data_IF_511124153016
#
_entry.id   IF_511124153016
#
_cell.length_a   1.000
_cell.length_b   1.000
_cell.length_c   1.000
_cell.angle_alpha   90.00
_cell.angle_beta   90.00
_cell.angle_gamma   90.00
#
_symmetry.space_group_name_H-M   'P 1'
#
loop_
_entity.id
_entity.type
_entity.pdbx_description
1 polymer ?
#
# COMPACT_ATOMS: atom_id res chain seq x y z
N UNK A 1 20.67 16.44 17.72
CA UNK A 1 20.17 16.22 16.42
C UNK A 1 19.43 14.81 16.12
N UNK A 2 20.42 13.83 15.73
CA UNK A 2 20.05 12.14 15.58
C UNK A 2 19.47 12.24 16.52
N UNK A 3 19.12 11.86 17.82
CA UNK A 3 18.23 11.32 18.94
C UNK A 3 16.94 12.62 18.16
N UNK A 4 16.48 13.64 17.91
CA UNK A 4 15.68 14.57 17.72
C UNK A 4 14.70 14.03 16.60
N UNK A 5 15.80 13.19 15.11
CA UNK A 5 15.21 13.41 13.99
C UNK A 5 14.61 11.66 13.93
N UNK A 6 14.72 10.97 15.06
CA UNK A 6 13.79 10.05 15.37
C UNK A 6 12.67 10.21 16.15
N UNK A 7 12.71 11.42 16.80
CA UNK A 7 11.04 11.58 17.33
C UNK A 7 10.11 12.46 16.57
N UNK A 8 8.68 12.54 17.18
CA UNK A 8 7.82 12.28 16.16
C UNK A 8 7.74 14.45 16.36
N UNK A 9 7.02 14.88 15.78
CA UNK A 9 6.92 16.60 15.60
C UNK A 9 6.47 17.22 16.91
N UNK A 10 5.34 16.32 17.48
CA UNK A 10 5.02 17.13 18.58
C UNK A 10 5.72 17.04 20.08
N UNK A 11 6.79 15.85 20.12
CA UNK A 11 7.62 15.12 20.67
C UNK A 11 8.76 16.22 20.42
N UNK A 12 8.87 16.64 19.75
CA UNK A 12 10.16 17.35 19.09
C UNK A 12 9.68 18.64 19.82
N UNK A 13 8.70 19.81 19.52
CA UNK A 13 8.09 20.38 19.97
C UNK A 13 7.73 20.61 21.32
N UNK A 14 7.40 20.00 21.86
CA UNK A 14 7.42 19.62 23.73
C UNK A 14 8.74 19.85 24.35
N UNK A 15 9.62 18.89 23.71
CA UNK A 15 11.38 19.58 24.08
C UNK A 15 11.54 20.14 23.62
N UNK A 16 11.25 21.31 23.11
CA UNK A 16 12.04 22.35 22.89
C UNK A 16 11.87 23.68 24.14
N UNK A 17 10.83 23.00 24.94
CA UNK A 17 10.61 23.94 26.62
C UNK A 17 11.77 23.51 27.37
N UNK A 18 12.39 22.16 27.15
CA UNK A 18 13.36 21.58 28.29
C UNK A 18 14.54 22.69 28.93
N UNK A 19 15.36 23.10 27.43
CA UNK A 19 16.54 23.83 27.99
C UNK A 19 16.92 24.81 26.14
N UNK A 20 17.42 25.88 26.62
CA UNK A 20 17.97 26.83 25.82
C UNK A 20 18.57 25.78 24.76
N UNK A 21 19.58 24.34 24.65
CA UNK A 21 20.30 23.90 23.88
C UNK A 21 19.08 23.00 22.78
N UNK A 22 18.19 22.65 23.63
CA UNK A 22 17.17 21.76 23.35
C UNK A 22 16.08 22.28 22.55
N UNK A 23 15.49 23.43 22.80
CA UNK A 23 14.85 24.53 21.62
C UNK A 23 16.09 24.79 20.74
N UNK A 24 17.10 25.11 20.48
CA UNK A 24 17.89 25.39 19.42
C UNK A 24 17.99 23.97 18.33
N UNK A 25 18.01 23.02 18.92
CA UNK A 25 17.82 21.50 18.27
C UNK A 25 16.91 21.31 17.81
N UNK A 26 15.37 21.50 18.46
CA UNK A 26 14.25 21.32 18.03
C UNK A 26 13.79 22.45 16.63
N UNK A 27 14.48 23.46 16.69
CA UNK A 27 13.95 24.81 15.52
C UNK A 27 15.18 24.63 14.49
N UNK A 28 16.04 23.43 14.33
CA UNK A 28 16.96 23.45 13.36
C UNK A 28 16.11 22.55 12.26
N UNK A 29 16.14 23.43 10.69
CA UNK A 29 14.60 23.47 9.43
C UNK A 29 15.41 21.81 9.22
N UNK A 30 16.23 21.53 9.77
CA UNK A 30 16.69 19.50 9.15
C UNK A 30 15.52 18.90 9.81
N UNK A 31 15.26 19.18 10.52
CA UNK A 31 13.81 18.41 11.72
C UNK A 31 12.47 18.02 10.76
N UNK A 32 12.41 19.95 10.05
CA UNK A 32 11.17 20.21 9.62
C UNK A 32 11.05 20.24 8.01
N UNK A 33 12.04 18.96 7.49
CA UNK A 33 12.10 18.65 5.96
C UNK A 33 11.23 17.79 5.94
N UNK A 34 9.90 17.57 6.01
CA UNK A 34 8.96 16.50 6.07
C UNK A 34 7.63 16.19 7.47
N UNK A 35 6.72 17.05 6.79
CA UNK A 35 5.98 17.65 8.23
C UNK A 35 4.38 17.17 7.58
N UNK A 36 3.65 16.58 8.96
CA UNK A 36 2.21 15.85 8.65
C UNK A 36 1.82 16.92 9.61
N UNK A 37 0.85 17.69 8.98
CA UNK A 37 -0.56 19.00 9.75
C UNK A 37 -1.35 18.41 10.01
N UNK A 38 -1.56 16.74 9.50
CA UNK A 38 -2.97 15.83 10.21
C UNK A 38 -2.86 16.02 11.15
N UNK A 39 -3.68 16.08 12.46
CA UNK A 39 -3.34 15.88 13.69
C UNK A 39 -2.86 14.37 14.21
N UNK A 40 -4.43 13.61 13.30
CA UNK A 40 -4.54 12.38 14.10
C UNK A 40 -3.17 11.44 13.79
N UNK A 41 -2.68 11.90 12.90
CA UNK A 41 -1.05 11.24 12.00
C UNK A 41 0.23 11.54 12.84
N UNK A 42 0.23 13.43 13.07
CA UNK A 42 1.46 13.78 13.67
C UNK A 42 1.23 14.45 15.16
N UNK A 43 0.10 14.14 15.30
CA UNK A 43 -0.21 15.04 16.89
C UNK A 43 0.35 16.16 17.15
N UNK A 44 0.29 17.50 15.64
CA UNK A 44 0.20 18.39 15.47
C UNK A 44 -0.78 19.28 15.83
N UNK A 45 -0.96 19.64 16.51
CA UNK A 45 -2.43 21.07 16.40
C UNK A 45 -1.75 22.34 16.00
N UNK A 46 -2.32 22.93 14.71
CA UNK A 46 -2.31 24.14 14.24
C UNK A 46 -3.70 24.52 14.12
N UNK A 47 -3.46 25.70 15.17
CA UNK A 47 -4.70 26.32 15.62
C UNK A 47 -5.31 27.60 14.51
N UNK A 48 -4.57 28.09 14.28
CA UNK A 48 -4.61 29.31 12.89
C UNK A 48 -3.61 29.35 11.75
N UNK A 49 -4.07 30.13 10.53
CA UNK A 49 -3.71 30.29 9.55
C UNK A 49 -2.39 30.84 9.88
N UNK A 50 -2.61 31.96 10.45
CA UNK A 50 -1.51 33.37 10.94
C UNK A 50 -0.28 32.37 11.78
N UNK A 51 -0.76 31.38 13.00
CA UNK A 51 0.32 30.18 13.61
C UNK A 51 1.33 29.37 11.96
N UNK A 52 0.34 29.09 11.74
CA UNK A 52 1.18 28.34 10.03
C UNK A 52 2.02 28.70 9.14
N UNK A 53 1.24 30.11 8.51
CA UNK A 53 2.19 30.97 7.68
C UNK A 53 3.55 31.50 8.63
N UNK A 54 3.52 31.71 9.92
CA UNK A 54 4.99 31.99 10.31
C UNK A 54 5.88 30.66 10.85
N UNK A 55 5.52 29.48 11.05
CA UNK A 55 5.84 28.38 11.34
C UNK A 55 6.64 27.84 9.55
N UNK A 56 6.22 28.13 8.32
CA UNK A 56 6.07 28.05 7.28
C UNK A 56 7.33 29.15 6.63
N UNK A 57 7.20 30.19 7.31
CA UNK A 57 8.36 31.56 7.28
C UNK A 57 9.76 30.72 8.01
N UNK A 58 9.68 30.72 9.38
CA UNK A 58 11.05 30.34 10.40
C UNK A 58 11.46 29.12 10.34
N UNK A 59 10.53 28.11 10.35
CA UNK A 59 11.22 26.67 10.13
C UNK A 59 10.84 25.51 9.26
N UNK A 60 9.74 26.09 8.25
CA UNK A 60 9.85 25.52 7.09
C UNK A 60 10.40 25.70 6.26
N UNK A 61 10.52 27.09 5.60
CA UNK A 61 11.33 28.17 4.78
C UNK A 61 11.98 26.74 3.62
N UNK A 62 13.14 27.11 3.23
CA UNK A 62 13.55 26.23 2.55
C UNK A 62 14.54 24.55 2.29
N UNK A 63 13.99 24.50 3.82
CA UNK A 63 14.42 22.83 4.63
C UNK A 63 12.84 22.07 3.97
N UNK A 64 11.98 22.28 3.82
CA UNK A 64 10.59 21.47 3.51
C UNK A 64 10.50 20.86 2.18
N UNK A 65 10.76 19.73 2.54
CA UNK A 65 10.17 19.15 0.81
C UNK A 65 9.57 18.36 0.61
N UNK A 66 8.24 17.79 2.05
CA UNK A 66 7.27 17.14 2.35
C UNK A 66 6.06 17.90 2.93
N UNK A 67 5.12 17.97 2.56
CA UNK A 67 3.99 18.42 3.43
C UNK A 67 2.81 18.05 3.30
N UNK A 68 1.96 17.32 4.46
CA UNK A 68 0.24 17.48 4.79
C UNK A 68 -0.36 18.52 5.17
N UNK A 69 -0.99 18.38 4.06
CA UNK A 69 -2.50 19.82 4.91
C UNK A 69 -3.58 19.18 4.89
N UNK A 70 -4.27 18.96 6.04
CA UNK A 70 -5.83 18.88 6.47
C UNK A 70 -6.55 19.95 5.72
N UNK A 71 -8.24 19.80 5.56
CA UNK A 71 -9.17 20.50 4.71
C UNK A 71 -8.85 21.49 5.18
N UNK A 72 -8.76 22.23 6.37
CA UNK A 72 -9.15 23.88 7.45
C UNK A 72 -7.75 24.37 6.70
N UNK A 73 -6.55 24.00 6.47
CA UNK A 73 -5.01 24.63 6.10
C UNK A 73 -4.97 24.59 5.10
N UNK A 74 -5.63 23.94 3.81
CA UNK A 74 -5.65 24.19 2.70
C UNK A 74 -6.27 25.67 2.33
N UNK A 75 -6.37 26.73 2.06
CA UNK A 75 -6.09 27.87 1.57
C UNK A 75 -5.41 28.27 0.73
N UNK A 76 -5.98 29.46 0.19
CA UNK A 76 -5.46 30.31 -1.07
C UNK A 76 -3.94 31.46 -0.25
N UNK A 77 -4.06 31.64 0.84
CA UNK A 77 -2.43 32.52 1.29
C UNK A 77 -1.54 31.74 1.79
N UNK A 78 -1.74 29.96 2.44
CA UNK A 78 -1.07 29.11 2.78
C UNK A 78 -0.82 28.57 1.53
N UNK A 79 -0.89 28.18 0.29
CA UNK A 79 -0.37 27.68 -0.68
C UNK A 79 0.57 28.35 -1.55
N UNK A 80 0.51 29.68 -1.34
CA UNK A 80 0.76 31.00 -1.98
C UNK A 80 1.94 31.44 -0.86
N UNK A 81 1.91 30.80 0.35
CA UNK A 81 3.21 31.42 0.85
C UNK A 81 4.43 30.02 0.53
N UNK A 82 4.06 28.39 0.67
CA UNK A 82 4.17 27.41 0.79
C UNK A 82 5.09 27.74 -1.06
N UNK A 83 4.58 28.56 -1.90
CA UNK A 83 4.80 28.74 -3.12
C UNK A 83 6.23 29.46 -2.86
N UNK A 84 6.21 30.89 -2.50
CA UNK A 84 7.28 31.26 -2.16
C UNK A 84 8.21 31.20 -1.38
N UNK A 85 7.88 30.54 -0.25
CA UNK A 85 9.00 30.22 1.08
C UNK A 85 9.45 28.78 0.85
N UNK A 86 9.13 27.67 0.50
CA UNK A 86 9.26 26.51 0.37
C UNK A 86 10.01 26.21 -0.83
N UNK A 87 11.55 26.48 -1.71
CA UNK A 87 11.32 26.29 -3.10
C UNK A 87 11.75 25.03 -3.17
N UNK A 88 11.87 24.14 -2.27
CA UNK A 88 12.47 22.92 -2.41
C UNK A 88 11.44 21.79 -1.88
N UNK A 89 10.25 22.48 -2.16
CA UNK A 89 8.58 21.26 -1.79
C UNK A 89 8.36 20.70 -2.99
N UNK A 90 8.72 19.39 -2.57
CA UNK A 90 8.60 18.33 -4.15
C UNK A 90 7.18 17.00 -3.74
N UNK A 91 6.77 17.27 -2.41
CA UNK A 91 5.87 16.29 -2.54
C UNK A 91 4.67 17.00 -1.49
N UNK A 92 3.52 17.25 -1.55
CA UNK A 92 2.49 17.79 -1.37
C UNK A 92 1.05 16.85 -1.34
N UNK A 93 0.72 16.69 -0.47
CA UNK A 93 -0.80 15.70 0.70
C UNK A 93 -1.39 16.77 1.04
N UNK A 94 -2.49 17.12 -0.11
CA UNK A 94 -3.87 17.68 0.25
C UNK A 94 -4.94 17.29 0.98
N UNK A 95 -5.48 17.16 1.71
CA UNK A 95 -6.51 16.07 2.76
C UNK A 95 -7.98 16.79 2.49
N UNK A 96 -8.55 16.23 1.35
CA UNK A 96 -10.35 16.88 1.78
C UNK A 96 -11.23 15.89 1.83
N UNK A 97 -10.73 14.78 2.33
CA UNK A 97 -11.97 13.33 2.42
C UNK A 97 -12.94 13.73 3.09
N UNK A 98 -12.69 15.09 4.26
CA UNK A 98 -13.65 15.34 5.30
C UNK A 98 -14.54 16.66 4.89
N UNK A 99 -14.11 16.84 4.17
CA UNK A 99 -14.71 18.09 3.27
C UNK A 99 -15.83 18.50 2.85
N UNK A 100 -16.94 19.41 3.92
CA UNK A 100 -18.00 19.41 3.36
C UNK A 100 -18.26 20.79 1.86
N UNK A 101 -17.42 21.79 1.84
CA UNK A 101 -17.38 22.89 0.97
C UNK A 101 -15.67 23.13 0.93
N UNK A 102 -15.35 23.45 -0.25
CA UNK A 102 -14.06 24.14 -0.77
C UNK A 102 -14.17 25.67 -0.14
N UNK A 103 -12.92 25.97 0.42
CA UNK A 103 -12.51 27.63 0.68
C UNK A 103 -12.34 28.11 -1.15
N UNK A 104 -12.37 30.02 -0.64
CA UNK A 104 -12.67 30.26 -2.36
C UNK A 104 -11.22 30.40 -2.77
N UNK A 105 -11.02 30.04 -3.86
CA UNK A 105 -9.80 29.82 -4.09
C UNK A 105 -9.77 30.95 -5.93
N UNK A 106 -10.51 31.88 -5.68
CA UNK A 106 -10.22 32.80 -6.71
C UNK A 106 -9.51 33.43 -7.17
N UNK A 107 -8.92 34.32 -6.10
CA UNK A 107 -7.59 34.88 -5.45
C UNK A 107 -6.34 34.33 -5.61
N UNK A 108 -6.01 32.79 -6.20
CA UNK A 108 -5.23 31.87 -6.19
C UNK A 108 -3.84 32.61 -7.08
N UNK A 109 -2.68 32.67 -6.98
CA UNK A 109 -2.50 33.04 -8.33
C UNK A 109 -0.79 32.55 -7.76
N UNK A 110 -0.24 31.47 -7.51
CA UNK A 110 0.61 30.87 -6.77
C UNK A 110 0.73 29.26 -6.12
N UNK A 111 1.14 28.31 -6.70
CA UNK A 111 1.09 27.20 -6.26
C UNK A 111 2.71 26.12 -6.19
N UNK A 112 3.15 25.57 -5.34
CA UNK A 112 4.39 25.26 -5.74
C UNK A 112 4.34 24.41 -6.96
N UNK A 113 5.85 25.15 -7.76
CA UNK A 113 5.74 24.29 -9.17
C UNK A 113 6.51 23.34 -9.32
N UNK A 114 7.68 22.85 -8.05
CA UNK A 114 8.32 22.14 -8.07
C UNK A 114 8.08 20.75 -7.78
N UNK A 115 6.54 20.20 -7.59
CA UNK A 115 6.10 19.58 -7.16
C UNK A 115 6.21 17.95 -7.91
N UNK A 116 6.94 17.15 -7.50
CA UNK A 116 6.96 15.86 -8.11
C UNK A 116 5.75 15.14 -7.82
N UNK A 117 5.62 14.25 -6.30
CA UNK A 117 4.52 14.00 -6.10
C UNK A 117 3.27 14.64 -5.68
N UNK A 118 1.88 14.44 -6.17
CA UNK A 118 0.52 15.16 -5.32
C UNK A 118 -0.25 14.29 -5.20
N UNK A 119 -0.26 14.23 -3.89
CA UNK A 119 -1.40 13.31 -3.42
C UNK A 119 -3.30 13.85 -2.76
N UNK A 120 -4.53 13.72 -3.26
CA UNK A 120 -5.40 14.38 -3.38
C UNK A 120 -6.06 13.04 -2.07
N UNK A 121 -6.50 13.20 -1.28
CA UNK A 121 -7.69 12.57 -0.52
C UNK A 121 -9.03 13.55 -1.06
N UNK A 122 -9.87 12.80 -1.60
CA UNK A 122 -11.08 13.17 -1.94
C UNK A 122 -12.34 13.21 -1.40
N UNK A 123 -13.10 14.56 -1.59
CA UNK A 123 -14.23 13.84 -0.74
C UNK A 123 -15.42 13.71 -1.83
N UNK A 124 -16.41 12.46 -1.58
CA UNK A 124 -17.22 12.36 -3.02
C UNK A 124 -18.66 13.68 -2.73
N UNK A 125 -18.55 14.33 -2.25
CA UNK A 125 -19.53 15.33 -1.99
C UNK A 125 -19.20 16.88 -2.64
N UNK A 126 -18.01 17.01 -2.63
CA UNK A 126 -17.62 18.11 -4.03
C UNK A 126 -16.39 18.49 -4.87
N UNK A 127 -17.50 19.10 -5.35
CA UNK A 127 -16.76 19.12 -6.70
C UNK A 127 -15.34 20.14 -6.94
N UNK A 128 -14.30 19.37 -7.13
CA UNK A 128 -12.80 20.13 -7.19
C UNK A 128 -12.56 20.91 -7.97
N UNK A 129 -13.78 21.23 -9.05
CA UNK A 129 -12.83 21.66 -10.35
C UNK A 129 -12.63 23.36 -10.25
N UNK A 130 -12.81 23.97 -9.14
CA UNK A 130 -12.68 25.55 -8.85
C UNK A 130 -11.30 25.67 -8.41
N UNK A 131 -10.97 24.10 -7.62
CA UNK A 131 -8.85 24.48 -7.08
C UNK A 131 -8.86 23.89 -8.01
N UNK A 132 -8.87 22.80 -8.73
CA UNK A 132 -8.42 22.33 -10.18
C UNK A 132 -7.63 23.32 -11.07
N UNK A 133 -8.98 23.88 -11.41
CA UNK A 133 -8.53 24.73 -12.69
C UNK A 133 -7.28 26.51 -12.15
N UNK A 134 -7.30 26.38 -10.84
CA UNK A 134 -6.23 27.18 -10.32
C UNK A 134 -4.73 26.45 -10.26
N UNK A 135 -4.73 25.04 -10.34
CA UNK A 135 -3.49 24.38 -10.43
C UNK A 135 -2.86 23.65 -11.26
N UNK A 136 -3.91 23.51 -12.20
CA UNK A 136 -3.13 23.10 -13.64
C UNK A 136 -1.75 23.33 -14.55
N UNK A 137 -1.83 24.93 -14.22
CA UNK A 137 -0.19 25.02 -14.97
C UNK A 137 0.48 25.51 -14.03
N UNK A 138 0.57 24.82 -13.27
CA UNK A 138 1.70 24.75 -11.93
C UNK A 138 2.42 23.12 -11.85
N UNK A 139 1.37 22.22 -12.16
CA UNK A 139 1.49 20.39 -11.77
C UNK A 139 2.07 20.28 -13.13
N UNK A 140 2.50 20.17 -14.05
CA UNK A 140 3.32 20.21 -15.44
C UNK A 140 4.21 18.77 -14.74
N UNK A 141 5.15 19.44 -14.06
CA UNK A 141 6.46 18.78 -13.21
C UNK A 141 6.42 17.44 -12.49
N UNK A 142 4.84 16.93 -12.19
CA UNK A 142 4.46 15.83 -11.61
C UNK A 142 4.75 14.42 -12.10
N UNK A 143 4.95 13.45 -11.33
CA UNK A 143 5.73 12.65 -11.87
C UNK A 143 5.07 11.44 -11.23
N UNK A 144 4.37 11.32 -10.09
CA UNK A 144 3.37 10.68 -9.00
C UNK A 144 2.35 11.16 -8.59
N UNK A 145 1.37 11.05 -9.31
CA UNK A 145 -0.31 10.84 -8.66
C UNK A 145 -1.06 10.27 -7.61
N UNK A 146 -1.52 10.53 -6.51
CA UNK A 146 -2.40 10.18 -6.07
C UNK A 146 -3.58 10.71 -5.87
N UNK A 147 -5.17 9.94 -6.43
CA UNK A 147 -6.19 10.52 -6.36
C UNK A 147 -6.53 9.01 -4.81
N UNK A 148 -7.18 9.55 -3.93
CA UNK A 148 -7.81 8.77 -2.80
C UNK A 148 -9.38 8.74 -2.70
N UNK A 149 -9.88 8.03 -2.86
CA UNK A 149 -11.59 8.01 -2.94
C UNK A 149 -11.45 7.57 -1.29
N UNK A 150 -12.70 7.61 -0.62
CA UNK A 150 -13.27 6.97 0.70
C UNK A 150 -13.89 5.88 0.37
N UNK A 151 -13.70 5.09 -0.59
CA UNK A 151 -14.36 3.48 -0.39
C UNK A 151 -15.50 3.67 0.60
N UNK A 152 -16.50 4.09 0.53
CA UNK A 152 -17.57 3.67 0.80
C UNK A 152 -18.37 3.01 0.01
N UNK A 153 -18.93 1.54 0.52
CA UNK A 153 -19.45 0.57 -0.46
C UNK A 153 -20.86 1.19 -0.58
N UNK A 154 -21.18 2.15 -2.06
CA UNK A 154 -22.35 1.98 -1.47
C UNK A 154 -23.22 1.09 -1.28
N UNK A 155 -24.57 1.88 -0.71
CA UNK A 155 -25.63 1.29 0.16
C UNK A 155 -26.87 0.85 -1.63
N UNK A 156 -27.26 -0.04 -1.27
CA UNK A 156 -27.67 -0.63 -2.37
C UNK A 156 -29.18 0.76 -3.44
N UNK A 157 -29.24 1.50 -3.02
CA UNK A 157 -30.10 2.76 -3.24
C UNK A 157 -29.11 3.90 -3.80
N UNK A 158 -29.41 3.65 -5.78
CA UNK A 158 -28.98 4.44 -6.79
C UNK A 158 -28.48 6.15 -6.38
N UNK A 159 -27.53 6.26 -5.76
CA UNK A 159 -26.47 7.46 -5.25
C UNK A 159 -26.07 7.61 -6.83
N UNK A 160 -26.80 8.97 -7.10
CA UNK A 160 -25.76 9.47 -8.66
C UNK A 160 -24.34 9.92 -7.83
N UNK A 161 -23.34 9.26 -9.00
CA UNK A 161 -22.23 9.26 -8.73
C UNK A 161 -21.59 10.12 -9.66
N UNK A 162 -21.02 11.24 -8.79
CA UNK A 162 -20.47 12.43 -9.63
C UNK A 162 -18.83 12.15 -9.67
N UNK A 163 -18.35 12.75 -11.10
CA UNK A 163 -17.18 12.89 -11.77
C UNK A 163 -16.62 14.07 -11.06
N UNK A 164 -16.10 14.18 -9.64
CA UNK A 164 -15.14 15.01 -8.77
C UNK A 164 -14.17 15.97 -9.45
N UNK A 165 -13.61 15.24 -9.81
CA UNK A 165 -12.89 15.78 -10.76
C UNK A 165 -12.45 15.64 -12.28
N UNK A 166 -12.26 16.66 -13.28
CA UNK A 166 -12.16 16.14 -14.30
C UNK A 166 -10.91 15.61 -14.79
N UNK A 167 -10.31 14.26 -15.02
CA UNK A 167 -9.86 13.56 -14.94
C UNK A 167 -9.02 14.18 -16.19
N UNK A 168 -9.60 14.34 -17.45
CA UNK A 168 -9.01 14.40 -19.17
C UNK A 168 -8.48 15.90 -18.86
N UNK A 169 -9.05 16.59 -18.40
CA UNK A 169 -8.00 18.10 -18.05
C UNK A 169 -6.88 17.51 -17.24
N UNK A 170 -6.85 17.06 -16.11
CA UNK A 170 -6.18 16.72 -15.89
C UNK A 170 -4.99 16.27 -16.31
N UNK A 171 -5.13 15.21 -16.76
CA UNK A 171 -3.72 14.07 -17.77
C UNK A 171 -3.41 15.26 -18.47
N UNK A 172 -4.05 16.32 -19.16
CA UNK A 172 -3.64 16.77 -19.90
C UNK A 172 -2.53 18.05 -19.31
N UNK A 173 -2.89 18.44 -17.72
CA UNK A 173 -1.50 19.64 -17.56
C UNK A 173 -0.47 18.36 -16.64
N UNK A 174 -0.52 17.29 -16.92
CA UNK A 174 0.33 16.32 -15.82
C UNK A 174 0.99 14.94 -16.98
N UNK A 175 1.66 15.40 -17.79
CA UNK A 175 2.35 14.58 -19.45
C UNK A 175 2.99 13.71 -18.70
N UNK A 176 4.18 14.04 -17.97
CA UNK A 176 5.02 13.35 -17.11
C UNK A 176 5.12 12.32 -16.11
N UNK A 177 3.96 12.03 -16.15
CA UNK A 177 3.51 10.79 -14.86
C UNK A 177 3.61 9.45 -15.01
N UNK A 178 4.93 9.02 -14.24
CA UNK A 178 5.08 7.36 -14.21
C UNK A 178 4.46 7.02 -13.57
N UNK A 179 3.47 7.53 -12.01
CA UNK A 179 3.00 6.73 -11.64
C UNK A 179 1.86 7.40 -11.35
N UNK A 180 0.55 6.41 -11.41
CA UNK A 180 -0.93 6.76 -11.01
C UNK A 180 -1.38 5.39 -10.47
N UNK A 181 -1.89 6.51 -9.15
CA UNK A 181 -2.88 5.78 -8.21
C UNK A 181 -4.45 6.36 -7.83
N UNK A 182 -5.36 5.87 -8.18
CA UNK A 182 -7.05 6.38 -8.17
C UNK A 182 -7.65 5.42 -7.65
N UNK A 183 -6.98 5.38 -6.04
CA UNK A 183 -7.59 4.31 -4.94
C UNK A 183 -8.90 4.04 -4.37
N UNK A 184 -10.15 3.14 -4.78
CA UNK A 184 -10.81 3.41 -3.95
C UNK A 184 -11.99 4.68 -4.69
N UNK A 185 -12.17 5.15 -5.87
CA UNK A 185 -12.55 6.31 -6.56
C UNK A 185 -13.76 6.12 -7.27
N UNK A 186 -15.02 5.94 -6.80
CA UNK A 186 -16.29 5.19 -7.13
C UNK A 186 -16.78 6.01 -8.54
N UNK A 187 -16.57 7.16 -9.37
CA UNK A 187 -16.71 7.52 -10.59
C UNK A 187 -15.50 6.77 -11.67
N UNK A 188 -14.64 6.35 -11.60
CA UNK A 188 -13.54 5.88 -11.96
C UNK A 188 -13.74 4.77 -12.30
N UNK A 189 -13.51 4.86 -13.82
CA UNK A 189 -13.64 4.25 -14.87
C UNK A 189 -12.99 3.57 -16.40
N UNK A 190 -12.99 2.71 -17.24
CA UNK A 190 -12.30 2.65 -18.30
C UNK A 190 -11.53 3.47 -18.86
N UNK A 191 -12.88 4.62 -19.38
CA UNK A 191 -12.91 5.77 -19.72
C UNK A 191 -11.49 6.80 -19.46
N UNK A 192 -11.15 6.72 -18.27
CA UNK A 192 -10.64 7.37 -17.62
C UNK A 192 -8.93 6.84 -17.54
N UNK A 193 -8.60 5.36 -17.56
CA UNK A 193 -7.79 4.66 -17.99
C UNK A 193 -7.31 5.10 -19.18
N UNK A 194 -7.91 4.79 -20.26
CA UNK A 194 -7.79 5.19 -21.63
C UNK A 194 -6.98 6.66 -22.08
N UNK A 195 -7.57 7.98 -20.77
CA UNK A 195 -7.71 9.14 -20.87
C UNK A 195 -5.96 9.65 -20.28
N UNK A 196 -5.64 8.68 -19.12
CA UNK A 196 -4.13 8.32 -18.96
C UNK A 196 -3.96 8.10 -19.79
N UNK A 197 -3.31 6.84 -20.35
CA UNK A 197 -2.97 5.88 -21.02
C UNK A 197 -2.37 7.30 -22.12
N UNK A 198 -3.33 7.40 -22.96
CA UNK A 198 -3.52 8.44 -24.38
C UNK A 198 -2.42 9.77 -24.24
N UNK A 199 -1.89 9.93 -22.68
CA UNK A 199 -1.26 11.65 -22.85
C UNK A 199 0.44 10.56 -21.94
N UNK A 200 0.27 9.88 -20.79
CA UNK A 200 1.51 9.84 -19.88
C UNK A 200 2.32 8.29 -20.33
N UNK A 201 2.26 8.53 -21.29
CA UNK A 201 3.19 7.44 -22.17
C UNK A 201 4.39 6.65 -21.41
N UNK A 202 5.08 7.20 -20.58
CA UNK A 202 5.85 7.42 -19.04
C UNK A 202 5.74 6.20 -18.25
N UNK A 203 3.81 6.13 -18.28
CA UNK A 203 3.45 5.56 -17.15
C UNK A 203 4.56 3.91 -17.01
N UNK A 204 4.79 3.94 -15.69
CA UNK A 204 5.13 2.57 -15.23
C UNK A 204 4.37 2.19 -14.14
N UNK A 205 3.69 2.90 -13.47
CA UNK A 205 2.91 1.71 -12.48
C UNK A 205 1.16 2.44 -12.64
N UNK A 206 0.94 2.08 -12.38
CA UNK A 206 -0.85 1.98 -12.34
C UNK A 206 -1.68 1.38 -11.72
N UNK A 207 -2.55 1.69 -10.56
CA UNK A 207 -3.05 1.41 -9.32
C UNK A 207 -4.79 1.87 -9.62
N UNK A 208 -5.48 1.15 -9.62
CA UNK A 208 -7.20 1.45 -9.84
C UNK A 208 -7.81 0.48 -8.59
N UNK A 209 -7.03 0.00 -7.62
CA UNK A 209 -8.17 -0.64 -6.47
C UNK A 209 -8.99 -0.18 -6.09
N UNK A 210 -9.70 -0.73 -5.78
CA UNK A 210 -11.32 -1.03 -5.37
C UNK A 210 -12.32 0.36 -6.24
N UNK A 211 -11.83 0.19 -7.39
CA UNK A 211 -12.55 0.97 -8.62
C UNK A 211 -13.55 0.21 -9.67
N UNK A 212 -15.11 -0.08 -8.39
CA UNK A 212 -15.64 -1.29 -8.95
C UNK A 212 -16.39 -1.03 -10.42
N UNK A 213 -16.26 0.38 -11.14
CA UNK A 213 -16.36 0.12 -12.72
C UNK A 213 -15.08 -0.12 -13.71
N UNK A 214 -14.29 -0.07 -13.49
CA UNK A 214 -13.19 -0.62 -14.14
C UNK A 214 -13.40 -2.08 -14.70
N UNK A 215 -13.48 -2.15 -15.62
CA UNK A 215 -14.02 -3.75 -16.44
C UNK A 215 -13.01 -4.44 -17.12
N UNK A 216 -12.02 -3.68 -17.37
CA UNK A 216 -10.84 -4.02 -18.20
C UNK A 216 -10.95 -3.97 -19.91
N UNK A 217 -11.98 -3.10 -19.96
CA UNK A 217 -11.85 -2.61 -21.43
C UNK A 217 -10.98 -2.03 -22.06
N UNK A 218 -10.43 -1.53 -20.77
CA UNK A 218 -9.08 0.01 -21.35
C UNK A 218 -7.90 -1.24 -21.95
N UNK A 219 -7.41 -2.56 -20.82
CA UNK A 219 -6.22 -2.84 -21.10
C UNK A 219 -5.54 -3.00 -22.12
N UNK A 220 -6.16 -3.27 -23.57
CA UNK A 220 -5.86 -3.49 -24.68
C UNK A 220 -4.83 -2.19 -25.14
N UNK A 221 -5.20 -1.38 -24.74
CA UNK A 221 -5.16 -0.12 -25.80
C UNK A 221 -4.20 0.36 -24.35
N UNK A 222 -4.13 0.57 -22.95
CA UNK A 222 -3.14 0.61 -21.84
C UNK A 222 -1.34 -0.06 -22.43
N UNK A 223 -1.81 -1.41 -22.47
CA UNK A 223 -0.87 -2.11 -22.85
C UNK A 223 -0.21 -1.98 -24.06
N UNK A 224 -0.74 -1.31 -24.81
CA UNK A 224 -0.57 -0.61 -26.23
C UNK A 224 0.15 0.31 -26.17
N UNK A 225 0.05 1.21 -25.75
CA UNK A 225 0.64 2.53 -25.40
C UNK A 225 1.43 3.03 -24.48
N UNK A 226 1.44 2.43 -22.87
CA UNK A 226 2.27 2.53 -21.91
C UNK A 226 3.46 1.01 -22.04
N UNK A 227 4.33 0.75 -22.95
CA UNK A 227 5.26 0.44 -23.10
C UNK A 227 6.20 -0.39 -21.85
N UNK A 228 6.13 1.07 -20.97
CA UNK A 228 7.12 1.06 -19.69
C UNK A 228 6.28 0.69 -18.19
N UNK A 229 4.94 0.34 -18.52
CA UNK A 229 4.31 0.06 -17.38
C UNK A 229 4.68 -1.69 -16.75
N UNK A 230 4.96 -2.00 -15.51
CA UNK A 230 5.35 -2.66 -15.09
C UNK A 230 4.91 -3.15 -13.60
N UNK A 231 3.89 -2.23 -13.59
CA UNK A 231 3.15 -2.31 -12.17
C UNK A 231 1.85 -1.95 -12.62
N UNK A 232 0.35 -3.64 -12.14
CA UNK A 232 -0.71 -2.93 -12.51
C UNK A 232 -1.51 -3.51 -11.06
N UNK A 233 -2.18 -2.69 -10.22
CA UNK A 233 -2.69 -2.80 -9.28
C UNK A 233 -4.27 -2.84 -9.70
N UNK A 234 -5.04 -3.94 -9.90
CA UNK A 234 -6.92 -4.00 -10.02
C UNK A 234 -7.64 -4.65 -8.55
N UNK A 235 -6.70 -4.25 -7.71
CA UNK A 235 -7.88 -5.10 -6.51
C UNK A 235 -9.43 -4.73 -6.06
N UNK A 236 -10.14 -5.67 -6.14
CA UNK A 236 -11.58 -5.44 -6.41
C UNK A 236 -11.55 -4.56 -7.14
N UNK A 237 -11.68 -4.85 -8.58
CA UNK A 237 -12.16 -4.25 -9.98
C UNK A 237 -13.15 -5.63 -10.43
N UNK A 238 -14.05 -4.94 -10.78
CA UNK A 238 -15.13 -5.48 -11.83
C UNK A 238 -14.79 -6.38 -13.10
N UNK A 239 -13.55 -6.75 -13.17
CA UNK A 239 -13.02 -7.82 -14.29
C UNK A 239 -13.85 -8.46 -15.00
N UNK A 240 -13.65 -8.28 -16.61
CA UNK A 240 -14.55 -8.83 -17.35
C UNK A 240 -13.85 -9.82 -18.22
N UNK A 241 -14.09 -11.59 -18.14
CA UNK A 241 -12.91 -12.17 -18.95
C UNK A 241 -12.96 -12.07 -20.62
N UNK A 242 -13.57 -11.95 -20.90
CA UNK A 242 -13.26 -11.20 -22.53
C UNK A 242 -12.43 -10.10 -22.64
N UNK A 243 -12.47 -9.14 -22.00
CA UNK A 243 -11.66 -7.95 -21.94
C UNK A 243 -10.00 -8.38 -21.70
N UNK A 244 -9.98 -9.26 -20.52
CA UNK A 244 -8.86 -9.59 -19.69
C UNK A 244 -8.42 -10.03 -21.13
N UNK A 245 -8.72 -10.95 -21.64
CA UNK A 245 -8.53 -12.01 -22.28
C UNK A 245 -7.94 -11.35 -23.81
N UNK A 246 -8.76 -10.27 -24.39
CA UNK A 246 -8.35 -9.71 -25.59
C UNK A 246 -7.44 -8.84 -25.50
N UNK A 247 -6.56 -8.67 -23.90
CA UNK A 247 -5.44 -7.98 -23.97
C UNK A 247 -4.24 -8.60 -24.76
N UNK A 248 -3.29 -7.56 -25.04
CA UNK A 248 -1.89 -8.37 -25.29
C UNK A 248 -0.87 -8.50 -24.35
N UNK A 249 -1.34 -9.39 -23.08
CA UNK A 249 -0.18 -9.44 -22.04
C UNK A 249 1.29 -9.78 -22.36
N UNK A 250 1.48 -10.56 -23.83
CA UNK A 250 2.67 -10.85 -23.86
C UNK A 250 3.90 -10.06 -24.98
N UNK A 251 3.20 -8.39 -25.12
CA UNK A 251 3.79 -7.80 -25.30
C UNK A 251 4.05 -6.64 -24.28
N UNK A 252 3.45 -6.77 -23.16
CA UNK A 252 3.80 -5.88 -22.15
C UNK A 252 4.83 -6.09 -21.31
N UNK A 253 5.41 -5.30 -20.48
CA UNK A 253 6.43 -5.25 -19.63
C UNK A 253 5.85 -5.24 -17.84
N UNK A 254 4.60 -5.91 -17.93
CA UNK A 254 4.37 -6.04 -16.33
C UNK A 254 5.25 -7.34 -15.95
N UNK A 255 5.34 -6.87 -14.48
CA UNK A 255 6.02 -7.43 -13.72
C UNK A 255 5.37 -7.71 -11.98
N UNK A 256 4.50 -6.59 -12.06
CA UNK A 256 3.62 -6.82 -10.82
C UNK A 256 2.45 -6.18 -11.14
N UNK A 257 1.53 -7.79 -10.69
CA UNK A 257 0.41 -7.64 -10.51
C UNK A 257 -0.17 -8.13 -9.69
N UNK A 258 -1.52 -7.54 -9.52
CA UNK A 258 -2.44 -7.53 -8.08
C UNK A 258 -3.85 -7.94 -8.90
N UNK A 259 -4.50 -8.78 -8.75
CA UNK A 259 -5.77 -9.56 -9.36
C UNK A 259 -6.79 -9.84 -8.59
N UNK A 260 -6.57 -9.65 -6.76
CA UNK A 260 -6.74 -9.77 -5.92
C UNK A 260 -8.55 -9.37 -5.66
N UNK A 261 -9.47 -10.25 -5.05
CA UNK A 261 -11.03 -10.10 -5.51
C UNK A 261 -11.62 -9.70 -6.65
N UNK A 262 -11.24 -10.24 -7.61
CA UNK A 262 -11.84 -10.23 -8.92
C UNK A 262 -12.57 -11.31 -9.53
N UNK A 263 -13.17 -11.00 -10.25
CA UNK A 263 -14.54 -12.35 -10.88
C UNK A 263 -14.16 -12.81 -11.69
N UNK A 264 -12.58 -12.69 -12.02
CA UNK A 264 -12.03 -13.98 -13.06
C UNK A 264 -12.12 -15.09 -12.82
N UNK A 265 -12.67 -15.94 -14.23
CA UNK A 265 -12.46 -17.39 -14.22
C UNK A 265 -11.01 -17.93 -14.41
N UNK A 266 -10.93 -19.64 -13.81
CA UNK A 266 -9.99 -20.01 -14.38
C UNK A 266 -9.20 -20.22 -15.54
N UNK A 267 -9.42 -20.08 -16.74
CA UNK A 267 -9.11 -19.85 -17.53
C UNK A 267 -8.46 -18.55 -18.19
N UNK A 268 -9.61 -17.03 -17.52
CA UNK A 268 -9.17 -15.82 -17.60
C UNK A 268 -7.67 -15.79 -16.77
N UNK A 269 -7.61 -16.31 -15.56
CA UNK A 269 -6.47 -16.15 -15.26
C UNK A 269 -5.15 -16.75 -15.33
N UNK A 270 -5.61 -18.49 -15.99
CA UNK A 270 -3.95 -18.91 -16.39
C UNK A 270 -3.92 -17.98 -17.84
N UNK A 271 -4.60 -17.45 -18.55
CA UNK A 271 -4.31 -17.30 -20.18
C UNK A 271 -3.54 -15.68 -19.54
N UNK A 272 -4.05 -14.80 -18.92
CA UNK A 272 -3.42 -14.12 -18.46
C UNK A 272 -1.90 -14.29 -17.71
N UNK A 273 -1.80 -15.07 -17.19
CA UNK A 273 -0.36 -15.42 -15.43
C UNK A 273 0.18 -15.85 -16.83
N UNK A 274 -0.06 -16.92 -17.91
CA UNK A 274 1.11 -17.55 -18.83
C UNK A 274 1.52 -16.83 -19.93
N UNK A 275 0.74 -15.93 -20.58
CA UNK A 275 0.94 -14.77 -21.57
C UNK A 275 1.78 -13.35 -20.97
N UNK A 276 2.20 -13.40 -19.76
CA UNK A 276 3.33 -12.26 -18.91
C UNK A 276 4.51 -12.61 -19.16
N UNK A 277 5.12 -12.22 -19.75
CA UNK A 277 7.14 -12.90 -20.17
C UNK A 277 7.67 -13.09 -19.10
N UNK A 278 7.20 -11.89 -17.88
CA UNK A 278 8.15 -12.17 -16.23
C UNK A 278 7.45 -11.71 -15.26
N UNK A 279 6.79 -12.27 -14.70
CA UNK A 279 6.27 -12.21 -13.18
C UNK A 279 7.20 -11.75 -12.19
N UNK A 280 7.18 -10.96 -11.59
CA UNK A 280 8.16 -10.46 -10.57
C UNK A 280 7.20 -10.69 -9.05
N UNK A 281 6.06 -10.37 -9.07
CA UNK A 281 5.08 -10.04 -7.88
C UNK A 281 3.73 -10.38 -8.70
N UNK A 282 2.90 -11.00 -7.45
CA UNK A 282 1.60 -11.50 -8.19
C UNK A 282 0.88 -11.36 -6.54
N UNK A 283 -0.09 -10.59 -6.87
CA UNK A 283 -1.33 -10.68 -5.91
C UNK A 283 -2.56 -11.28 -6.40
N UNK A 284 -3.23 -12.53 -5.89
CA UNK A 284 -4.15 -13.09 -6.53
C UNK A 284 -4.82 -13.89 -5.00
N UNK A 285 -5.43 -13.23 -4.25
CA UNK A 285 -6.28 -13.30 -3.16
C UNK A 285 -7.55 -13.45 -3.52
N UNK A 286 -8.11 -13.78 -2.91
CA UNK A 286 -9.47 -14.04 -2.69
C UNK A 286 -10.26 -14.15 -4.25
N UNK A 287 -9.50 -15.38 -4.95
CA UNK A 287 -10.39 -15.92 -6.35
C UNK A 287 -10.63 -17.53 -6.04
N UNK A 288 -11.80 -17.57 -5.93
CA UNK A 288 -12.65 -18.82 -5.65
C UNK A 288 -12.09 -19.81 -7.35
N UNK A 289 -12.09 -19.16 -8.44
CA UNK A 289 -11.10 -19.42 -9.24
C UNK A 289 -9.72 -20.02 -10.03
N UNK A 290 -9.00 -19.58 -8.56
CA UNK A 290 -7.36 -19.99 -8.21
C UNK A 290 -7.11 -21.36 -7.81
N UNK A 291 -7.52 -22.21 -8.67
CA UNK A 291 -7.34 -23.64 -8.55
C UNK A 291 -6.23 -24.58 -8.69
N UNK A 292 -6.01 -25.44 -7.93
CA UNK A 292 -4.91 -26.21 -7.91
C UNK A 292 -4.52 -26.74 -9.89
N UNK A 293 -5.51 -26.56 -10.47
CA UNK A 293 -5.22 -26.91 -11.95
C UNK A 293 -4.65 -25.71 -12.26
N UNK A 294 -5.04 -24.59 -11.83
CA UNK A 294 -4.69 -23.09 -12.71
C UNK A 294 -2.81 -23.23 -11.89
N UNK A 295 -2.71 -23.20 -10.89
CA UNK A 295 -1.37 -23.12 -10.02
C UNK A 295 -0.54 -24.32 -11.01
N UNK A 296 -0.40 -25.33 -11.04
CA UNK A 296 -0.10 -26.23 -12.07
C UNK A 296 0.07 -25.48 -13.52
N UNK A 297 -0.37 -25.59 -14.31
CA UNK A 297 -0.72 -24.94 -15.25
C UNK A 297 0.50 -23.50 -15.43
N UNK A 298 0.10 -22.62 -14.98
CA UNK A 298 0.90 -21.40 -14.67
C UNK A 298 2.49 -21.80 -14.09
N UNK A 299 2.67 -23.03 -13.35
CA UNK A 299 3.98 -23.42 -13.34
C UNK A 299 4.54 -24.10 -14.35
N UNK A 300 3.93 -24.83 -15.04
CA UNK A 300 4.47 -25.63 -16.31
C UNK A 300 4.67 -24.55 -17.17
N UNK A 301 3.71 -23.21 -17.42
CA UNK A 301 3.70 -23.07 -19.04
C UNK A 301 4.39 -21.48 -18.45
N UNK A 302 4.61 -20.74 -17.51
CA UNK A 302 4.83 -19.52 -16.94
C UNK A 302 6.58 -19.43 -17.17
N UNK A 303 6.98 -18.16 -17.10
CA UNK A 303 8.29 -17.74 -16.79
C UNK A 303 8.29 -17.24 -15.38
N UNK A 304 8.63 -17.94 -14.20
CA UNK A 304 8.67 -17.55 -13.03
C UNK A 304 9.80 -17.49 -12.12
N UNK A 305 11.07 -17.47 -13.08
CA UNK A 305 12.60 -17.43 -12.78
C UNK A 305 12.99 -16.01 -11.50
N UNK A 306 11.92 -15.22 -12.41
CA UNK A 306 11.79 -13.62 -11.08
C UNK A 306 10.85 -13.60 -10.26
N UNK A 307 9.70 -14.89 -10.03
CA UNK A 307 8.97 -14.45 -8.56
C UNK A 307 9.38 -14.58 -7.66
N UNK A 308 9.37 -13.43 -7.18
CA UNK A 308 9.83 -12.78 -5.66
C UNK A 308 8.72 -12.76 -4.42
N UNK A 309 7.55 -12.71 -4.75
CA UNK A 309 6.71 -12.59 -3.94
C UNK A 309 5.01 -13.32 -4.62
N UNK A 310 4.24 -13.80 -3.25
CA UNK A 310 3.59 -14.26 -3.84
C UNK A 310 1.98 -14.58 -3.02
N UNK A 311 0.84 -13.95 -3.20
CA UNK A 311 -0.32 -13.93 -2.28
C UNK A 311 -0.98 -14.56 -2.73
N UNK A 312 -1.88 -15.29 -1.91
CA UNK A 312 -2.34 -16.48 -2.41
C UNK A 312 -3.97 -16.38 -1.00
N UNK A 313 -3.52 -15.18 -0.38
CA UNK A 313 -4.63 -15.10 0.70
C UNK A 313 -6.16 -15.51 0.45
N UNK A 314 -6.82 -16.44 1.17
CA UNK A 314 -8.37 -17.18 1.07
C UNK A 314 -8.16 -17.47 -0.41
N UNK A 315 -7.55 -17.85 -0.88
CA UNK A 315 -7.46 -19.14 -2.08
C UNK A 315 -8.15 -20.24 -1.79
N UNK A 316 -9.36 -20.79 -1.36
CA UNK A 316 -10.01 -21.76 -0.57
C UNK A 316 -9.85 -23.36 -0.90
N UNK A 317 -9.84 -23.02 -2.75
CA UNK A 317 -9.33 -24.05 -3.98
C UNK A 317 -8.04 -24.59 -3.72
N UNK A 318 -7.30 -24.46 -3.35
CA UNK A 318 -5.82 -24.61 -3.47
C UNK A 318 -5.37 -25.70 -2.28
N UNK A 319 -5.07 -27.15 -3.23
CA UNK A 319 -4.50 -28.33 -2.17
C UNK A 319 -3.23 -27.99 -1.59
N UNK A 320 -3.37 -28.90 -0.35
CA UNK A 320 -1.48 -28.54 0.45
C UNK A 320 -0.56 -29.81 -0.67
N UNK A 321 -1.00 -30.51 -1.55
CA UNK A 321 -0.17 -30.65 -2.35
C UNK A 321 0.08 -30.29 -3.49
N UNK A 322 -0.81 -29.06 -4.17
CA UNK A 322 -0.18 -28.70 -5.27
C UNK A 322 0.51 -27.30 -4.34
N UNK A 323 0.08 -26.61 -3.74
CA UNK A 323 1.05 -26.04 -2.82
C UNK A 323 2.31 -26.27 -2.78
N UNK A 324 2.52 -27.26 -2.06
CA UNK A 324 3.80 -28.04 -1.56
C UNK A 324 4.45 -28.42 -2.61
N UNK A 325 4.28 -28.67 -3.89
CA UNK A 325 4.84 -28.44 -5.27
C UNK A 325 5.19 -27.49 -6.14
N UNK A 326 4.40 -26.63 -6.00
CA UNK A 326 5.18 -25.29 -6.28
C UNK A 326 5.69 -24.76 -5.58
N UNK A 327 5.57 -24.81 -4.53
CA UNK A 327 6.51 -24.00 -3.53
C UNK A 327 8.03 -24.60 -3.43
N UNK A 328 7.93 -25.83 -3.70
CA UNK A 328 8.63 -27.11 -3.75
C UNK A 328 10.07 -26.68 -4.96
N UNK A 329 9.38 -25.75 -6.35
CA UNK A 329 9.63 -25.55 -7.49
C UNK A 329 10.15 -24.03 -7.43
N UNK A 330 9.79 -23.38 -7.10
CA UNK A 330 9.40 -21.85 -6.94
C UNK A 330 10.49 -21.30 -6.05
N UNK A 331 9.79 -22.14 -4.59
CA UNK A 331 10.13 -20.97 -3.06
C UNK A 331 11.58 -20.62 -3.19
N UNK A 332 12.41 -21.34 -3.65
CA UNK A 332 13.86 -20.70 -3.80
C UNK A 332 14.41 -19.30 -3.70
N UNK A 333 13.27 -18.94 -4.57
CA UNK A 333 13.39 -17.39 -4.88
C UNK A 333 12.81 -16.17 -4.20
N UNK A 334 11.64 -16.95 -3.23
CA UNK A 334 10.44 -16.33 -2.60
C UNK A 334 11.11 -15.48 -1.16
N UNK A 335 10.77 -13.93 -1.52
CA UNK A 335 11.24 -13.11 -0.31
C UNK A 335 10.10 -12.70 0.02
N UNK A 336 8.64 -13.11 -0.05
CA UNK A 336 7.53 -12.95 0.24
C UNK A 336 6.25 -14.02 -0.45
N UNK A 337 5.27 -14.36 0.93
CA UNK A 337 4.51 -15.37 0.67
C UNK A 337 3.19 -15.09 1.80
N UNK A 338 1.94 -15.16 1.41
CA UNK A 338 0.93 -15.21 1.92
C UNK A 338 -0.09 -16.10 1.51
N UNK A 339 -0.48 -16.80 2.63
CA UNK A 339 -1.11 -18.40 2.75
C UNK A 339 -1.75 -18.49 4.04
N UNK A 340 -2.64 -17.13 4.10
CA UNK A 340 -3.80 -16.68 5.36
C UNK A 340 -5.05 -17.08 5.05
N UNK A 341 -5.92 -18.01 5.12
CA UNK A 341 -7.45 -18.21 4.67
C UNK A 341 -7.48 -19.12 3.87
N UNK A 342 -6.38 -19.97 3.90
CA UNK A 342 -6.15 -21.25 3.17
C UNK A 342 -6.56 -22.72 3.93
N UNK A 343 -7.84 -23.11 3.75
CA UNK A 343 -7.94 -24.35 4.57
C UNK A 343 -7.25 -25.24 4.79
N UNK A 344 -6.24 -25.52 3.20
CA UNK A 344 -5.74 -26.89 3.30
C UNK A 344 -4.06 -26.48 3.95
N UNK A 345 -3.75 -25.70 4.21
CA UNK A 345 -2.36 -25.43 4.70
C UNK A 345 -2.11 -26.08 6.07
N UNK A 346 -1.54 -26.93 6.33
CA UNK A 346 -1.03 -27.51 7.99
C UNK A 346 0.60 -27.05 8.02
N UNK A 347 0.54 -27.60 9.44
CA UNK A 347 1.83 -27.82 9.57
C UNK A 347 2.85 -28.66 9.23
N UNK A 348 2.62 -29.76 8.67
CA UNK A 348 3.65 -30.54 7.92
C UNK A 348 3.27 -29.67 6.61
N UNK A 349 2.72 -29.02 5.91
CA UNK A 349 3.05 -28.72 4.70
C UNK A 349 3.99 -27.12 4.60
N UNK A 350 4.11 -26.45 6.02
CA UNK A 350 4.86 -25.56 6.23
C UNK A 350 6.35 -25.70 6.79
N UNK A 351 6.10 -27.16 7.52
CA UNK A 351 7.66 -27.90 8.15
C UNK A 351 8.54 -28.42 6.79
N UNK A 352 7.73 -28.62 5.81
CA UNK A 352 8.07 -29.39 4.26
C UNK A 352 8.58 -28.28 3.38
N UNK A 353 7.91 -27.01 3.64
CA UNK A 353 8.43 -25.77 2.78
C UNK A 353 9.26 -24.72 2.92
N UNK A 354 9.02 -24.72 4.43
CA UNK A 354 10.22 -23.78 5.23
C UNK A 354 11.63 -23.83 4.51
N UNK A 355 12.00 -25.17 4.60
CA UNK A 355 13.37 -25.39 3.93
C UNK A 355 13.76 -24.75 2.87
N UNK A 356 12.80 -24.57 1.80
CA UNK A 356 13.07 -24.32 0.30
C UNK A 356 13.09 -22.84 0.55
N UNK A 357 12.14 -22.54 1.31
CA UNK A 357 12.07 -20.96 1.48
C UNK A 357 13.19 -20.14 1.90
N UNK A 358 14.33 -20.48 1.44
CA UNK A 358 15.70 -19.79 1.98
C UNK A 358 15.85 -18.12 2.13
N UNK A 359 15.37 -17.43 1.57
CA UNK A 359 15.43 -16.41 0.94
C UNK A 359 14.39 -15.45 1.60
N UNK A 360 13.63 -16.19 2.57
CA UNK A 360 12.11 -15.11 2.72
C UNK A 360 12.29 -14.40 4.27
N UNK A 361 11.84 -13.48 3.65
CA UNK A 361 11.84 -11.90 4.16
C UNK A 361 10.43 -11.83 5.36
N UNK A 362 9.17 -12.04 3.80
CA UNK A 362 7.83 -12.05 4.65
C UNK A 362 6.72 -12.89 4.69
N UNK A 363 6.63 -13.57 5.99
CA UNK A 363 5.59 -14.34 5.83
C UNK A 363 4.21 -14.03 6.47
N UNK A 364 2.84 -14.11 5.76
CA UNK A 364 1.62 -13.93 7.02
C UNK A 364 1.22 -15.21 6.34
N UNK A 365 0.11 -15.28 7.71
CA UNK A 365 -0.58 -16.31 7.80
C UNK A 365 -1.65 -16.56 9.09
N UNK A 366 -2.30 -17.14 8.74
CA UNK A 366 -3.78 -17.01 9.74
C UNK A 366 -4.70 -16.87 8.83
N UNK A 367 -6.30 -17.14 10.00
CA UNK A 367 -6.87 -17.00 9.09
C UNK A 367 -7.71 -15.92 9.53
N UNK A 368 -8.50 -14.98 8.59
CA UNK A 368 -8.74 -13.45 8.72
C UNK A 368 -9.97 -13.61 9.53
N UNK A 369 -10.41 -13.08 10.30
CA UNK A 369 -11.31 -12.85 11.18
C UNK A 369 -12.93 -12.44 10.14
N UNK A 370 -12.80 -12.11 8.98
CA UNK A 370 -14.10 -12.21 8.25
C UNK A 370 -14.27 -13.27 7.53
N UNK A 371 -13.74 -14.31 7.89
CA UNK A 371 -14.17 -15.88 7.26
C UNK A 371 -15.21 -16.10 7.99
N UNK A 372 -16.60 -16.34 7.10
CA UNK A 372 -17.39 -16.76 7.64
C UNK A 372 -17.64 -17.93 7.79
N UNK A 373 -17.17 -19.16 7.33
CA UNK A 373 -16.55 -20.22 7.48
C UNK A 373 -14.97 -20.29 8.73
N UNK A 374 -15.51 -20.15 9.77
CA UNK A 374 -14.82 -20.78 11.05
C UNK A 374 -14.21 -21.96 11.13
N UNK A 375 -13.29 -22.12 10.32
CA UNK A 375 -12.98 -23.53 10.08
C UNK A 375 -11.80 -23.31 10.59
N UNK A 376 -11.51 -24.47 11.47
CA UNK A 376 -10.76 -24.75 12.66
C UNK A 376 -8.98 -24.75 11.75
N UNK A 377 -8.05 -23.70 12.37
CA UNK A 377 -6.60 -23.73 11.74
C UNK A 377 -5.75 -24.80 12.01
N UNK A 378 -5.67 -25.61 10.97
CA UNK A 378 -4.61 -26.73 11.11
C UNK A 378 -3.34 -26.74 11.27
N UNK A 379 -3.08 -25.10 11.69
CA UNK A 379 -1.50 -24.89 11.90
C UNK A 379 -1.51 -24.40 13.66
N UNK A 380 -0.27 -24.87 14.26
CA UNK A 380 -0.44 -24.81 15.35
C UNK A 380 0.93 -23.57 15.59
N UNK A 381 0.64 -22.69 16.50
CA UNK A 381 1.51 -21.34 16.58
C UNK A 381 2.83 -22.31 17.29
N UNK A 382 3.21 -22.92 17.90
CA UNK A 382 4.06 -23.24 18.65
C UNK A 382 5.10 -23.87 17.63
N UNK A 383 4.53 -24.90 16.71
CA UNK A 383 5.21 -25.84 15.71
C UNK A 383 5.74 -24.52 14.48
N UNK A 384 4.63 -23.78 14.07
CA UNK A 384 5.04 -22.37 13.33
C UNK A 384 6.06 -21.29 13.46
N UNK A 385 5.89 -21.26 14.89
CA UNK A 385 7.45 -20.39 15.36
C UNK A 385 8.48 -21.47 15.65
N UNK A 386 8.59 -22.24 15.94
CA UNK A 386 9.66 -23.40 16.12
C UNK A 386 9.97 -23.41 14.33
N UNK A 387 9.39 -23.66 13.47
CA UNK A 387 9.69 -23.83 12.42
C UNK A 387 10.68 -21.97 11.35
N UNK A 388 9.59 -21.66 11.62
CA UNK A 388 9.95 -19.97 11.10
C UNK A 388 11.50 -20.05 11.66
N UNK A 389 11.72 -20.30 13.50
CA UNK A 389 12.98 -19.82 13.75
C UNK A 389 13.96 -20.35 13.62
N UNK A 390 13.95 -21.86 13.18
CA UNK A 390 14.79 -22.95 12.49
C UNK A 390 15.13 -22.33 11.24
N UNK A 391 14.58 -21.96 10.29
CA UNK A 391 14.63 -21.75 8.69
C UNK A 391 14.54 -20.08 8.57
N UNK A 392 13.77 -19.24 8.91
CA UNK A 392 13.58 -17.83 8.96
C UNK A 392 14.83 -16.96 8.90
N UNK A 393 15.79 -17.29 9.06
CA UNK A 393 16.83 -16.22 9.10
C UNK A 393 17.29 -14.62 8.52
N UNK A 394 16.35 -14.73 7.34
CA UNK A 394 16.32 -13.59 6.98
C UNK A 394 14.68 -12.71 7.51
N UNK A 395 14.06 -13.65 8.07
CA UNK A 395 12.18 -12.68 8.04
C UNK A 395 12.52 -11.39 8.83
N UNK A 396 11.93 -10.68 8.25
CA UNK A 396 12.03 -9.54 8.81
C UNK A 396 10.53 -9.06 9.20
N UNK A 397 9.62 -9.42 8.39
CA UNK A 397 8.52 -9.16 8.94
C UNK A 397 7.79 -11.01 9.00
N UNK A 398 6.82 -10.91 10.39
CA UNK A 398 5.99 -12.39 9.92
C UNK A 398 4.48 -11.55 11.03
N UNK A 399 3.52 -12.37 10.00
CA UNK A 399 2.21 -11.79 10.29
C UNK A 399 1.59 -13.09 10.55
N UNK A 400 0.97 -12.66 11.75
CA UNK A 400 0.26 -14.51 12.37
C UNK A 400 -1.25 -13.90 12.87
N UNK A 401 -2.12 -13.86 11.86
CA UNK A 401 -3.51 -13.60 11.83
C UNK A 401 -4.56 -14.52 12.68
N UNK A 402 -4.97 -14.73 13.79
CA UNK A 402 -5.61 -16.17 14.09
C UNK A 402 -6.54 -15.24 15.18
N UNK A 403 -7.53 -15.79 15.36
CA UNK A 403 -8.70 -15.52 15.86
C UNK A 403 -7.88 -15.84 17.75
N UNK A 404 -8.02 -15.23 18.71
CA UNK A 404 -7.69 -15.69 20.42
C UNK A 404 -8.07 -16.57 20.72
N UNK A 405 -9.52 -16.94 20.60
CA UNK A 405 -10.08 -18.53 20.68
C UNK A 405 -9.57 -19.66 20.23
N UNK A 406 -9.08 -19.43 18.84
CA UNK A 406 -8.11 -20.62 17.93
C UNK A 406 -7.07 -20.62 18.28
N UNK A 407 -6.29 -19.72 18.65
CA UNK A 407 -4.47 -19.51 18.97
C UNK A 407 -4.89 -19.76 20.70
N UNK A 408 -4.49 -20.84 21.12
CA UNK A 408 -4.54 -21.27 22.62
C UNK A 408 -3.28 -20.94 22.44
N UNK A 409 -2.87 -20.05 23.09
CA UNK A 409 -1.51 -19.86 23.58
C UNK A 409 -1.06 -20.61 25.41
N UNK A 410 -0.40 -21.86 25.39
CA UNK A 410 0.34 -22.46 26.25
C UNK A 410 1.66 -21.77 26.67
N UNK A 411 2.01 -22.18 27.78
CA UNK A 411 3.49 -21.69 27.92
C UNK A 411 4.78 -22.12 27.46
N UNK A 412 3.96 -22.92 26.50
CA UNK A 412 5.19 -23.68 25.59
C UNK A 412 5.26 -22.32 23.89
N UNK A 413 4.34 -21.80 23.95
CA UNK A 413 4.08 -20.73 23.15
C UNK A 413 5.25 -19.50 23.37
N UNK A 414 5.12 -19.50 24.43
CA UNK A 414 6.27 -18.05 25.11
C UNK A 414 7.81 -18.65 24.80
N UNK A 415 8.01 -19.53 25.09
CA UNK A 415 9.30 -20.53 24.58
C UNK A 415 9.76 -20.62 22.90
N UNK A 416 8.35 -20.62 22.41
CA UNK A 416 8.67 -20.54 20.73
C UNK A 416 8.74 -19.33 20.66
N UNK A 417 8.18 -18.11 20.86
CA UNK A 417 8.46 -16.47 20.56
C UNK A 417 9.81 -15.72 20.89
N UNK A 418 10.50 -16.61 22.61
CA UNK A 418 11.82 -16.50 22.53
C UNK A 418 12.79 -16.75 21.89
N UNK A 419 12.50 -17.62 21.34
CA UNK A 419 13.15 -19.04 20.20
C UNK A 419 13.09 -17.87 18.72
N UNK A 420 12.33 -17.59 18.47
CA UNK A 420 11.75 -16.81 17.05
C UNK A 420 12.80 -15.48 17.20
N UNK A 421 13.04 -14.62 18.37
CA UNK A 421 13.44 -13.88 18.89
C UNK A 421 15.14 -13.47 18.43
N UNK A 422 15.61 -15.04 19.21
CA UNK A 422 17.09 -14.99 19.50
C UNK A 422 17.77 -15.39 17.89
N UNK A 423 16.69 -16.22 17.05
CA UNK A 423 16.98 -17.13 16.03
C UNK A 423 16.78 -16.02 14.64
N UNK A 424 15.69 -15.44 14.95
CA UNK A 424 15.35 -13.93 13.48
C UNK A 424 15.89 -12.68 13.68
N UNK A 425 16.81 -12.53 13.59
CA UNK A 425 17.58 -11.63 14.44
C UNK A 425 17.44 -10.35 12.87
N UNK A 426 16.98 -10.38 12.64
CA UNK A 426 16.21 -9.40 11.16
C UNK A 426 14.89 -9.36 11.35
N UNK A 427 14.05 -9.54 12.19
CA UNK A 427 12.98 -9.73 12.32
C UNK A 427 12.68 -8.07 12.98
N UNK A 428 12.02 -7.13 12.20
CA UNK A 428 11.68 -5.59 12.26
C UNK A 428 10.23 -5.75 12.54
N UNK A 429 9.17 -6.52 12.09
CA UNK A 429 7.62 -6.63 12.41
C UNK A 429 7.68 -7.64 12.69
N UNK A 430 6.34 -7.69 13.92
CA UNK A 430 5.83 -8.91 14.51
C UNK A 430 4.00 -8.81 13.95
N UNK A 431 3.26 -8.87 13.29
CA UNK A 431 2.06 -8.90 13.57
C UNK A 431 1.01 -9.68 14.40
N UNK A 432 0.12 -9.34 15.36
CA UNK A 432 -0.75 -10.21 15.93
C UNK A 432 -1.97 -9.63 15.94
N UNK A 433 -2.99 -10.60 16.44
CA UNK A 433 -4.73 -10.34 16.32
C UNK A 433 -4.46 -9.63 17.61
N UNK A 434 -5.11 -8.59 18.30
CA UNK A 434 -5.12 -8.10 19.36
C UNK A 434 -5.91 -8.99 20.41
N UNK A 435 -5.26 -8.83 21.83
CA UNK A 435 -5.61 -9.24 22.87
C UNK A 435 -4.14 -9.62 23.75
N UNK A 436 -4.80 -10.29 25.17
CA UNK A 436 -3.82 -10.43 26.35
C UNK A 436 -2.42 -11.22 25.50
N UNK A 437 -2.40 -11.66 25.04
CA UNK A 437 -1.20 -12.40 23.68
C UNK A 437 -0.38 -11.78 23.27
N UNK A 438 -0.77 -10.33 22.27
CA UNK A 438 -0.27 -9.50 21.86
C UNK A 438 0.21 -8.60 22.83
N UNK A 439 -0.20 -8.20 23.98
CA UNK A 439 0.35 -7.50 25.11
C UNK A 439 1.91 -8.08 25.86
N UNK A 440 1.68 -9.62 25.71
CA UNK A 440 2.57 -10.24 26.49
C UNK A 440 4.08 -10.44 25.63
N UNK A 441 3.64 -10.16 24.20
CA UNK A 441 4.72 -10.43 23.22
C UNK A 441 4.96 -8.94 22.58
N UNK A 442 4.17 -7.79 23.01
CA UNK A 442 4.92 -6.69 22.95
C UNK A 442 6.15 -6.56 24.12
N UNK A 443 5.43 -6.38 24.81
CA UNK A 443 6.36 -6.41 26.58
C UNK A 443 7.82 -7.10 26.01
N UNK A 444 7.89 -8.62 25.67
CA UNK A 444 9.10 -9.43 25.65
C UNK A 444 9.92 -8.55 24.17
N UNK A 445 8.52 -8.45 23.20
CA UNK A 445 10.09 -7.82 21.83
C UNK A 445 10.65 -6.13 22.12
N UNK A 446 9.67 -5.56 22.77
CA UNK A 446 9.88 -4.27 22.63
C UNK A 446 10.60 -3.58 23.61
N UNK A 447 11.91 -3.88 23.60
CA UNK A 447 13.02 -4.29 24.34
C UNK A 447 14.13 -2.93 24.01
N UNK A 448 15.05 -2.10 24.55
CA UNK A 448 15.59 -1.09 24.35
C UNK A 448 16.81 -1.12 23.82
N UNK A 449 17.18 -2.65 23.71
CA UNK A 449 18.49 -3.32 22.69
C UNK A 449 17.70 -4.29 21.19
N UNK A 450 16.58 -3.86 20.58
CA UNK A 450 15.73 -4.65 19.84
C UNK A 450 14.96 -3.44 18.62
N UNK A 451 15.13 -3.63 17.74
CA UNK A 451 14.31 -2.48 16.73
C UNK A 451 12.72 -3.69 16.08
N UNK A 452 12.84 -4.53 16.59
CA UNK A 452 11.69 -5.50 16.31
C UNK A 452 10.25 -4.27 16.96
N UNK A 453 9.25 -3.95 15.99
CA UNK A 453 8.07 -3.55 16.33
C UNK A 453 6.82 -4.56 16.29
N UNK A 454 6.31 -4.30 17.28
CA UNK A 454 5.28 -5.54 17.60
C UNK A 454 3.80 -4.99 17.37
N UNK A 455 2.60 -5.21 16.24
CA UNK A 455 1.58 -4.58 16.10
C UNK A 455 0.49 -5.37 16.31
N UNK A 456 -0.96 -4.71 15.68
CA UNK A 456 -1.95 -5.68 15.69
C UNK A 456 -2.20 -5.61 14.47
N UNK A 457 -3.13 -6.53 13.78
CA UNK A 457 -3.47 -6.74 12.72
C UNK A 457 -4.45 -5.14 12.14
N UNK A 458 -5.28 -4.97 13.07
CA UNK A 458 -5.52 -3.57 13.15
C UNK A 458 -5.20 -2.03 12.86
N UNK A 459 -3.89 -2.13 13.24
CA UNK A 459 -2.89 -1.16 13.29
C UNK A 459 -1.76 -1.16 12.03
N UNK A 460 -2.22 -2.62 11.01
CA UNK A 460 -0.87 -2.80 10.09
C UNK A 460 -1.96 -2.36 9.09
N UNK A 461 -1.71 -1.31 8.64
CA UNK A 461 -2.26 -0.75 7.32
C UNK A 461 -1.74 -1.22 6.10
N UNK A 462 -0.62 -1.36 6.22
CA UNK A 462 0.46 -1.96 5.53
C UNK A 462 0.89 -3.79 5.22
N UNK A 463 0.16 -4.22 4.68
CA UNK A 463 0.26 -5.75 4.68
C UNK A 463 0.68 -6.42 3.90
N UNK A 464 1.15 -7.29 3.72
CA UNK A 464 1.80 -8.42 2.76
C UNK A 464 3.02 -7.94 1.78
N UNK A 465 3.10 -8.69 0.85
CA UNK A 465 4.29 -8.54 -0.36
C UNK A 465 3.93 -7.79 -0.44
N UNK A 466 3.24 -6.46 -0.66
CA UNK A 466 3.12 -5.18 -1.18
C UNK A 466 4.85 -4.48 -0.76
N UNK A 467 5.16 -4.83 0.36
CA UNK A 467 6.36 -4.70 1.45
C UNK A 467 7.69 -5.08 0.25
N UNK A 468 7.29 -5.93 -0.96
CA UNK A 468 8.32 -5.66 -2.04
C UNK A 468 7.94 -5.49 -3.25
N UNK A 469 6.96 -4.98 -3.10
CA UNK A 469 6.88 -4.29 -5.02
C UNK A 469 8.09 -2.99 -4.86
N UNK A 470 8.50 -2.65 -5.96
CA UNK A 470 9.39 -1.63 -6.26
C UNK A 470 8.30 -0.75 -6.63
N UNK A 471 7.30 0.04 -6.27
CA UNK A 471 6.63 0.93 -6.10
C UNK A 471 5.67 1.82 -5.25
N UNK A 472 5.77 0.60 -3.80
CA UNK A 472 5.57 0.46 -2.45
C UNK A 472 5.50 1.94 -2.18
N UNK A 473 7.07 2.75 -1.96
CA UNK A 473 7.22 3.93 -1.59
C UNK A 473 6.44 4.93 -1.93
N UNK A 474 5.91 4.64 -3.34
CA UNK A 474 5.39 5.38 -4.02
C UNK A 474 3.88 5.49 -4.23
N UNK A 475 3.07 4.46 -3.62
CA UNK A 475 1.55 4.14 -3.72
C UNK A 475 1.18 4.45 -2.17
N UNK A 476 1.62 3.74 -1.09
CA UNK A 476 1.33 3.80 0.13
C UNK A 476 2.12 3.89 0.99
N UNK A 477 3.02 4.83 1.00
CA UNK A 477 4.05 5.92 1.54
C UNK A 477 3.42 7.49 1.60
#
# INVERSE_FOLDING_TARGET
>A
MKIFSYLPHNEISRNAAVCKKWRQIAYDTRLWNSVSLRPEVSGLHVYSIEHLMSLISVRFAASLRYIELPMELITHPVLHELANKCPNLTHILLDFSTAMQLHDFNDMQAFPTKLRTMCICLSEVIFMEGFMRKIYNFINGLEVLHLIGTYEKADEEEEEIYEVINVHKLKSATPNLKVVNLYGINFVDDSHIEAFSSNCIQLECLAVNFCAKVTGSSLKILLSRCKKLKCLLMNQCSLQNDQVMAAEWEKSAIQELDITATDLSAESILDLLTRIPSIRWLSAGQLDAFTDSVLKMWGENANLKNLVALDLEMCDNLSEEALYKFIGRFGHNLKGIVLSGIPTVTDSLIANVMPVLKNLRILKMGMPLDCSNRMQSKVHVDQLTDTVANYGKYMERLELSWDNDTLRFSDKSQKGIDTLRVRCPNLKCLVLCDGKYYEIVKANFERADRVTVVRTSKNSTTSNVYLLSHYIELIFN
#
